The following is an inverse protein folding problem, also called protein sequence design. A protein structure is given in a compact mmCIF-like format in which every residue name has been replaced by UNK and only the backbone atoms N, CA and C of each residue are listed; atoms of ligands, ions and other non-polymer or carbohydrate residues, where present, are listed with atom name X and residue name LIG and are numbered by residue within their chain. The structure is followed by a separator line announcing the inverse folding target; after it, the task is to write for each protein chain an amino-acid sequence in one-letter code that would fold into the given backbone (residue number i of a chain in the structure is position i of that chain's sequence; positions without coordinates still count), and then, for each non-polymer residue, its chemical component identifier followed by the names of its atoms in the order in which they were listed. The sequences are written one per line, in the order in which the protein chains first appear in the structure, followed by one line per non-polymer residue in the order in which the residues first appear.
data_IF_906505579783
#
_entry.id   IF_906505579783
#
_cell.length_a   1.000
_cell.length_b   1.000
_cell.length_c   1.000
_cell.angle_alpha   90.00
_cell.angle_beta   90.00
_cell.angle_gamma   90.00
#
_symmetry.space_group_name_H-M   'P 1'
#
loop_
_entity.id
_entity.type
_entity.pdbx_description
1 polymer ?
#
# COMPACT_ATOMS: atom_id res chain seq x y z
N UNK A 1 8.72 -10.69 -94.65
CA UNK A 1 8.89 -11.06 -93.53
C UNK A 1 9.77 -10.98 -92.46
N UNK A 2 9.63 -10.63 -91.35
CA UNK A 2 10.08 -9.94 -90.41
C UNK A 2 9.19 -9.79 -89.27
N UNK A 3 9.40 -9.95 -88.03
CA UNK A 3 8.89 -9.28 -86.87
C UNK A 3 7.68 -10.14 -86.16
N UNK A 4 7.84 -11.26 -86.00
CA UNK A 4 7.08 -12.57 -85.42
C UNK A 4 7.61 -12.74 -84.09
N UNK A 5 8.65 -12.94 -84.31
CA UNK A 5 9.40 -14.29 -82.93
C UNK A 5 9.87 -13.16 -81.82
N UNK A 6 9.84 -11.71 -82.17
CA UNK A 6 10.27 -10.97 -80.89
C UNK A 6 8.78 -10.78 -79.94
N UNK A 7 8.06 -10.83 -80.22
CA UNK A 7 6.74 -10.79 -79.37
C UNK A 7 6.64 -11.85 -78.24
N UNK A 8 6.78 -12.77 -78.72
CA UNK A 8 7.18 -13.91 -77.88
C UNK A 8 7.64 -14.57 -77.38
N UNK A 9 8.91 -14.29 -77.40
CA UNK A 9 10.19 -14.07 -76.36
C UNK A 9 9.70 -12.94 -74.89
N UNK A 10 9.53 -11.93 -75.25
CA UNK A 10 8.86 -10.71 -74.48
C UNK A 10 7.70 -11.23 -73.22
N UNK A 11 6.48 -11.86 -73.81
CA UNK A 11 5.46 -12.51 -73.58
C UNK A 11 5.95 -13.36 -72.57
N UNK A 12 6.82 -14.36 -72.81
CA UNK A 12 7.11 -15.76 -71.99
C UNK A 12 8.09 -14.86 -70.87
N UNK A 13 9.09 -13.85 -70.75
CA UNK A 13 9.46 -13.11 -69.75
C UNK A 13 8.76 -12.32 -69.28
N UNK A 14 8.05 -11.58 -69.56
CA UNK A 14 7.03 -10.87 -68.76
C UNK A 14 5.79 -12.16 -67.74
N UNK A 15 5.88 -13.17 -68.27
CA UNK A 15 5.06 -14.29 -67.17
C UNK A 15 5.66 -14.71 -66.67
N UNK A 16 7.06 -15.22 -66.86
CA UNK A 16 7.87 -15.82 -65.67
C UNK A 16 8.40 -14.79 -64.79
N UNK A 17 8.57 -13.47 -64.61
CA UNK A 17 8.49 -12.16 -64.19
C UNK A 17 7.62 -12.34 -62.89
N UNK A 18 6.22 -12.30 -63.41
CA UNK A 18 4.80 -12.20 -63.08
C UNK A 18 4.77 -13.74 -62.11
N UNK A 19 4.92 -14.80 -62.33
CA UNK A 19 5.24 -15.93 -61.20
C UNK A 19 6.26 -16.14 -59.90
N UNK A 20 7.10 -15.33 -59.89
CA UNK A 20 8.19 -15.29 -59.24
C UNK A 20 7.86 -14.00 -57.81
N UNK A 21 7.27 -13.35 -58.37
CA UNK A 21 7.11 -12.16 -57.33
C UNK A 21 6.32 -12.64 -56.25
N UNK A 22 5.24 -13.46 -56.47
CA UNK A 22 4.10 -14.17 -55.56
C UNK A 22 5.06 -14.83 -54.47
N UNK A 23 5.69 -15.02 -54.64
CA UNK A 23 6.51 -16.33 -53.99
C UNK A 23 7.83 -15.25 -52.60
N UNK A 24 8.04 -14.44 -53.20
CA UNK A 24 9.03 -14.07 -52.33
C UNK A 24 8.27 -12.78 -51.02
N UNK A 25 6.62 -12.47 -51.55
CA UNK A 25 5.82 -12.05 -50.65
C UNK A 25 5.25 -12.79 -49.46
N UNK A 26 5.03 -14.17 -49.71
CA UNK A 26 4.91 -15.51 -48.56
C UNK A 26 6.24 -15.47 -48.05
N UNK A 27 7.15 -15.30 -47.91
CA UNK A 27 8.42 -16.06 -47.29
C UNK A 27 9.08 -14.26 -46.26
N UNK A 28 8.52 -13.34 -46.78
CA UNK A 28 8.19 -12.16 -45.86
C UNK A 28 7.46 -11.78 -44.50
N UNK A 29 5.97 -12.56 -45.50
CA UNK A 29 4.89 -12.55 -44.27
C UNK A 29 5.29 -13.42 -43.31
N UNK A 30 5.93 -14.49 -43.47
CA UNK A 30 6.40 -15.63 -42.89
C UNK A 30 7.68 -14.93 -41.44
N UNK A 31 8.56 -14.49 -42.27
CA UNK A 31 9.58 -13.65 -41.68
C UNK A 31 8.79 -12.30 -40.70
N UNK A 32 7.89 -11.47 -40.88
CA UNK A 32 7.35 -10.66 -40.16
C UNK A 32 6.02 -11.19 -38.90
N UNK A 33 5.47 -12.41 -39.30
CA UNK A 33 5.09 -12.97 -38.43
C UNK A 33 5.93 -13.55 -37.31
N UNK A 34 7.28 -14.69 -37.59
CA UNK A 34 7.99 -14.84 -36.83
C UNK A 34 8.08 -13.74 -35.59
N UNK A 35 8.77 -12.41 -36.67
CA UNK A 35 9.44 -11.36 -36.09
C UNK A 35 8.24 -10.83 -34.40
N UNK A 36 7.05 -10.98 -35.55
CA UNK A 36 5.99 -10.33 -34.61
C UNK A 36 5.69 -11.21 -32.98
N UNK A 37 5.90 -12.60 -33.50
CA UNK A 37 5.80 -13.43 -32.06
C UNK A 37 7.11 -13.67 -31.27
N UNK A 38 8.02 -13.41 -32.13
CA UNK A 38 9.39 -13.04 -31.12
C UNK A 38 9.50 -11.85 -30.16
N UNK A 39 8.80 -10.58 -30.68
CA UNK A 39 8.31 -9.39 -29.90
C UNK A 39 7.28 -9.62 -28.87
N UNK A 40 6.29 -10.32 -28.97
CA UNK A 40 5.31 -10.52 -28.25
C UNK A 40 5.56 -12.05 -27.31
N UNK A 41 6.41 -12.62 -27.88
CA UNK A 41 6.76 -13.19 -26.42
C UNK A 41 7.89 -12.53 -25.23
N UNK A 42 8.46 -11.53 -25.90
CA UNK A 42 9.33 -10.32 -25.03
C UNK A 42 8.64 -9.13 -24.61
N UNK A 43 6.88 -9.55 -24.61
CA UNK A 43 6.49 -8.34 -24.15
C UNK A 43 6.25 -8.95 -22.83
N UNK A 44 7.05 -7.87 -22.26
CA UNK A 44 6.64 -7.53 -20.44
C UNK A 44 6.05 -7.45 -19.60
N UNK A 45 5.56 -9.03 -19.03
CA UNK A 45 4.22 -9.01 -18.43
C UNK A 45 3.79 -7.86 -18.26
N UNK A 46 2.24 -7.50 -18.13
CA UNK A 46 1.81 -5.84 -17.52
C UNK A 46 1.57 -5.86 -16.64
N UNK A 47 2.45 -5.08 -15.41
CA UNK A 47 2.20 -4.62 -14.03
C UNK A 47 1.09 -4.68 -13.65
N UNK A 48 0.42 -4.96 -12.99
CA UNK A 48 -0.59 -4.92 -11.79
C UNK A 48 -0.54 -3.16 -11.27
N UNK A 49 -1.73 -2.61 -11.47
CA UNK A 49 -1.14 -1.34 -10.44
C UNK A 49 -2.98 -0.56 -9.83
N UNK A 50 -2.84 0.01 -8.82
CA UNK A 50 -3.89 0.36 -8.26
C UNK A 50 -4.53 -0.49 -7.42
N UNK A 51 -4.02 -1.80 -6.68
CA UNK A 51 -4.03 -2.49 -5.60
C UNK A 51 -4.80 -2.04 -4.64
N UNK A 52 -4.86 -0.71 -4.37
CA UNK A 52 -5.28 0.29 -3.13
C UNK A 52 -5.17 1.77 -3.96
N UNK A 53 -5.73 2.73 -2.86
CA UNK A 53 -6.09 3.42 -3.66
C UNK A 53 -5.27 4.86 -2.77
N UNK A 54 -4.74 4.76 -1.54
CA UNK A 54 -3.63 5.44 -0.85
C UNK A 54 -2.39 4.13 -0.59
N UNK A 55 -1.41 5.14 0.33
CA UNK A 55 -0.48 4.13 0.60
C UNK A 55 -0.88 3.29 2.18
N UNK A 56 -1.95 3.57 2.62
CA UNK A 56 -2.33 3.02 3.69
C UNK A 56 -3.82 2.09 3.56
N UNK A 57 -4.34 1.24 4.39
CA UNK A 57 -5.37 0.55 4.11
C UNK A 57 -6.44 1.91 4.95
N UNK A 58 -6.42 1.50 6.58
CA UNK A 58 -6.56 2.14 7.57
C UNK A 58 -6.20 3.24 8.68
N UNK A 59 -5.58 1.89 9.58
CA UNK A 59 -4.55 2.10 10.22
C UNK A 59 -2.66 1.74 9.55
N UNK A 60 -2.84 0.71 9.06
CA UNK A 60 -2.08 -0.17 8.57
C UNK A 60 -1.47 0.40 7.14
N UNK A 61 -0.06 0.27 6.58
CA UNK A 61 0.60 0.37 5.75
C UNK A 61 -0.43 -1.14 4.51
N UNK A 62 -0.33 0.05 3.53
CA UNK A 62 -0.50 -0.82 1.94
C UNK A 62 0.60 -1.12 1.17
N UNK A 63 0.90 -2.33 0.13
CA UNK A 63 1.75 -2.06 -0.49
C UNK A 63 1.73 -1.36 -1.48
N UNK A 64 1.03 0.00 -1.69
CA UNK A 64 1.84 1.05 -2.34
C UNK A 64 2.69 2.04 -1.70
N UNK A 65 3.70 2.53 -2.82
CA UNK A 65 4.42 3.31 -2.83
C UNK A 65 4.02 4.86 -3.75
N UNK A 66 4.50 5.56 -2.85
CA UNK A 66 4.78 6.99 -3.61
C UNK A 66 5.38 7.21 -5.05
N UNK A 67 5.25 7.23 -6.06
CA UNK A 67 5.97 7.97 -7.18
C UNK A 67 7.14 8.66 -7.17
N UNK A 68 8.54 8.13 -7.63
CA UNK A 68 9.51 9.26 -7.81
C UNK A 68 9.75 10.67 -7.64
N UNK A 69 9.52 11.45 -6.62
CA UNK A 69 9.27 12.79 -6.62
C UNK A 69 8.16 13.46 -6.41
N UNK A 70 7.44 12.41 -5.66
CA UNK A 70 5.90 12.74 -5.08
C UNK A 70 6.25 12.97 -3.47
N UNK A 71 5.66 13.87 -3.37
CA UNK A 71 5.64 14.03 -1.51
C UNK A 71 3.71 14.09 -1.33
N UNK A 72 3.35 12.62 -0.40
CA UNK A 72 2.43 12.84 0.23
C UNK A 72 2.58 13.15 1.30
N UNK A 73 0.83 14.25 1.66
CA UNK A 73 1.37 15.02 2.83
C UNK A 73 -0.25 13.76 3.58
N UNK A 74 0.11 13.75 4.19
CA UNK A 74 -0.87 12.74 4.90
C UNK A 74 -1.69 13.76 6.28
N UNK A 75 -3.04 13.78 6.23
CA UNK A 75 -3.67 13.96 8.01
C UNK A 75 -4.42 12.75 8.42
N UNK A 76 -3.97 12.00 9.39
CA UNK A 76 -5.18 11.32 10.08
C UNK A 76 -5.48 11.76 11.47
N UNK A 77 -6.75 11.46 11.70
CA UNK A 77 -7.54 12.17 12.60
C UNK A 77 -8.17 10.74 13.42
N UNK A 78 -8.58 10.88 14.51
CA UNK A 78 -9.29 9.64 15.52
C UNK A 78 -10.06 10.45 16.74
N UNK A 79 -11.30 10.57 16.57
CA UNK A 79 -12.03 11.03 17.58
C UNK A 79 -12.18 10.62 19.06
N UNK A 80 -12.39 10.72 20.17
CA UNK A 80 -13.15 9.70 21.22
C UNK A 80 -13.77 8.49 20.80
N UNK A 81 -14.00 7.68 21.69
CA UNK A 81 -14.95 6.72 21.95
C UNK A 81 -16.42 7.13 21.39
N UNK A 82 -17.19 6.20 20.75
CA UNK A 82 -18.40 6.63 20.65
C UNK A 82 -19.32 6.07 21.82
N UNK A 83 -19.04 5.29 22.61
CA UNK A 83 -19.60 4.89 23.81
C UNK A 83 -19.72 5.93 25.16
N UNK A 84 -18.71 6.67 24.82
CA UNK A 84 -18.56 8.16 25.99
C UNK A 84 -20.46 8.86 26.06
N UNK A 85 -21.39 8.49 25.30
CA UNK A 85 -22.82 9.17 25.43
C UNK A 85 -22.94 10.75 24.90
N UNK A 86 -24.00 11.01 24.93
CA UNK A 86 -24.34 12.15 24.42
C UNK A 86 -22.84 13.21 24.93
N UNK A 87 -23.04 13.20 26.65
CA UNK A 87 -22.11 14.40 27.20
C UNK A 87 -20.74 14.73 27.04
N UNK A 88 -20.17 13.43 26.40
CA UNK A 88 -18.57 13.81 25.45
C UNK A 88 -19.18 13.78 23.94
N UNK A 89 -20.79 14.15 23.30
CA UNK A 89 -21.11 14.06 21.76
C UNK A 89 -20.34 12.99 21.38
N UNK A 90 -20.55 11.51 21.71
CA UNK A 90 -19.87 10.62 21.40
C UNK A 90 -18.67 10.71 20.97
N UNK A 91 -17.86 10.98 21.74
CA UNK A 91 -16.38 11.40 21.36
C UNK A 91 -16.33 12.04 20.75
N UNK A 92 -16.53 13.21 19.76
CA UNK A 92 -16.60 13.78 18.91
C UNK A 92 -15.65 15.42 19.64
N UNK A 93 -15.93 15.03 20.84
CA UNK A 93 -15.35 16.51 22.27
C UNK A 93 -13.89 16.03 21.96
N UNK A 94 -13.48 14.90 21.77
CA UNK A 94 -11.85 14.56 21.74
C UNK A 94 -11.20 14.02 20.36
N UNK A 95 -10.09 14.82 20.20
CA UNK A 95 -9.75 14.70 18.91
C UNK A 95 -7.81 14.19 19.33
N UNK A 96 -7.73 13.08 18.47
CA UNK A 96 -6.62 12.73 18.07
C UNK A 96 -5.93 13.06 16.69
N UNK A 97 -4.42 13.85 16.48
CA UNK A 97 -4.08 13.60 14.94
C UNK A 97 -2.92 13.23 15.43
N UNK A 98 -2.50 12.68 13.66
CA UNK A 98 -1.04 12.65 13.04
C UNK A 98 -1.06 13.36 12.20
N UNK A 99 -0.04 13.94 11.62
CA UNK A 99 0.18 14.66 10.48
C UNK A 99 1.78 13.68 10.16
N UNK A 100 1.91 13.64 8.26
CA UNK A 100 2.56 12.94 7.94
C UNK A 100 3.21 12.84 6.82
N UNK A 101 4.04 13.38 6.15
CA UNK A 101 5.01 13.31 5.41
C UNK A 101 5.34 12.53 4.66
N UNK A 102 5.16 11.70 3.35
CA UNK A 102 5.74 10.54 2.87
C UNK A 102 6.12 10.90 1.53
N UNK A 103 7.37 10.59 0.67
CA UNK A 103 8.37 10.81 0.05
C UNK A 103 8.83 10.04 -1.05
N UNK A 104 8.12 9.80 -2.12
CA UNK A 104 9.16 8.78 -3.57
C UNK A 104 10.22 8.91 -4.01
N UNK A 105 11.11 8.57 -2.68
CA UNK A 105 12.71 8.48 -3.19
C UNK A 105 12.69 7.66 -4.81
N UNK A 106 12.19 6.51 -4.90
CA UNK A 106 12.02 6.09 -6.43
C UNK A 106 10.77 5.37 -6.48
N UNK A 107 10.44 5.14 -7.44
CA UNK A 107 9.05 4.35 -7.80
C UNK A 107 9.12 2.89 -6.91
N UNK A 108 9.74 2.26 -6.39
CA UNK A 108 9.49 1.38 -5.45
C UNK A 108 10.03 1.56 -3.69
N UNK A 109 10.62 2.82 -3.86
CA UNK A 109 11.00 3.11 -2.29
C UNK A 109 10.39 4.57 -2.03
N UNK A 110 9.78 4.39 -0.65
CA UNK A 110 9.27 5.41 0.07
C UNK A 110 9.71 5.59 1.50
N UNK A 111 9.83 6.90 1.57
CA UNK A 111 10.67 7.47 3.47
C UNK A 111 9.42 8.08 3.52
N UNK A 112 8.53 7.95 4.96
CA UNK A 112 8.31 8.74 5.88
C UNK A 112 8.60 9.47 7.10
N UNK A 113 7.89 10.51 7.48
CA UNK A 113 8.19 10.83 8.90
C UNK A 113 6.57 11.22 8.89
N UNK A 114 6.06 11.42 10.44
CA UNK A 114 5.14 11.44 11.21
C UNK A 114 5.36 12.54 12.89
N UNK A 115 4.32 13.15 13.08
CA UNK A 115 3.78 13.75 14.33
C UNK A 115 2.48 13.14 14.79
N UNK A 116 2.57 12.06 15.65
CA UNK A 116 0.99 12.34 16.84
C UNK A 116 0.86 12.97 17.99
N UNK A 117 -0.45 13.70 17.81
CA UNK A 117 -0.74 14.15 19.22
C UNK A 117 -0.29 13.32 20.40
N UNK A 118 -1.36 11.86 19.92
CA UNK A 118 -1.89 10.79 20.78
C UNK A 118 0.10 10.17 21.13
N UNK A 119 0.10 10.36 22.46
CA UNK A 119 1.83 9.69 23.36
C UNK A 119 2.22 10.82 22.38
N UNK A 120 2.15 12.06 21.96
CA UNK A 120 3.42 13.19 21.66
C UNK A 120 4.53 12.12 20.57
N UNK A 121 3.79 10.83 19.61
CA UNK A 121 4.38 10.23 19.31
C UNK A 121 5.14 10.81 18.13
N UNK A 122 6.77 10.93 17.79
CA UNK A 122 7.31 10.88 16.29
C UNK A 122 7.28 9.20 15.65
N UNK A 123 7.15 9.37 14.44
CA UNK A 123 7.79 8.76 13.61
C UNK A 123 8.42 8.60 12.04
N UNK A 124 8.84 7.73 11.79
CA UNK A 124 9.82 7.10 10.64
C UNK A 124 9.37 6.19 10.06
N UNK A 125 9.61 5.98 8.58
CA UNK A 125 9.63 4.80 8.23
C UNK A 125 10.27 4.67 6.79
N UNK A 126 10.78 3.09 6.21
CA UNK A 126 11.47 3.02 4.96
C UNK A 126 10.32 2.08 4.43
N UNK A 127 9.54 2.19 3.25
CA UNK A 127 8.75 1.47 2.68
C UNK A 127 9.22 0.97 1.68
N UNK A 128 9.49 -0.47 0.81
CA UNK A 128 10.18 -1.08 -0.07
C UNK A 128 9.64 -1.70 -1.10
N UNK A 129 9.04 -1.76 -2.13
CA UNK A 129 8.22 -2.72 -2.92
C UNK A 129 9.37 -3.70 -3.18
N UNK A 130 9.51 -4.55 -2.96
CA UNK A 130 10.65 -5.81 -3.57
C UNK A 130 10.13 -6.80 -4.69
N UNK A 131 8.60 -6.91 -4.94
CA UNK A 131 8.29 -7.49 -5.95
C UNK A 131 6.62 -6.50 -6.67
N UNK A 132 6.32 -7.24 -7.57
CA UNK A 132 5.39 -6.38 -8.73
C UNK A 132 4.57 -7.58 -8.97
N UNK A 133 3.44 -7.81 -8.76
CA UNK A 133 2.47 -8.75 -9.46
C UNK A 133 2.05 -8.57 -10.93
N UNK A 134 2.09 -9.65 -11.59
CA UNK A 134 1.94 -9.02 -13.11
C UNK A 134 1.00 -10.33 -13.58
N UNK A 135 0.05 -9.70 -14.48
CA UNK A 135 -0.83 -10.58 -15.32
C UNK A 135 0.03 -11.51 -16.32
N UNK A 136 -0.53 -12.89 -15.79
CA UNK A 136 0.17 -13.89 -16.35
C UNK A 136 1.44 -14.18 -15.18
N UNK A 137 1.86 -13.72 -14.44
CA UNK A 137 3.05 -13.69 -14.23
C UNK A 137 2.88 -14.13 -12.68
N UNK A 138 3.67 -13.11 -12.10
CA UNK A 138 3.82 -13.25 -10.33
C UNK A 138 2.22 -12.70 -9.61
N UNK A 139 1.93 -13.69 -8.87
CA UNK A 139 0.39 -13.63 -8.81
C UNK A 139 0.43 -12.74 -7.45
N UNK A 140 1.45 -12.07 -6.75
CA UNK A 140 1.23 -10.76 -5.65
C UNK A 140 2.04 -10.07 -5.80
N UNK A 141 2.05 -9.01 -5.08
CA UNK A 141 3.18 -7.58 -4.98
C UNK A 141 3.37 -8.16 -3.35
N UNK A 142 4.79 -8.12 -3.11
CA UNK A 142 5.35 -7.88 -1.85
C UNK A 142 6.40 -6.97 -1.40
N UNK A 143 5.99 -6.00 -0.40
CA UNK A 143 6.30 -5.10 0.03
C UNK A 143 7.03 -4.97 1.23
N UNK A 144 7.85 -4.52 2.12
CA UNK A 144 8.67 -4.37 3.17
C UNK A 144 8.44 -3.08 3.82
N UNK A 145 8.12 -2.79 5.05
CA UNK A 145 7.98 -1.55 5.73
C UNK A 145 9.03 -2.18 6.90
N UNK A 146 9.77 -0.87 7.65
CA UNK A 146 10.07 -0.73 8.62
C UNK A 146 10.20 0.65 9.31
N UNK A 147 9.72 0.57 10.51
CA UNK A 147 9.51 1.82 11.20
C UNK A 147 10.02 2.34 12.18
N UNK A 148 10.06 3.39 12.96
CA UNK A 148 10.76 3.78 14.28
C UNK A 148 9.51 4.73 14.80
N UNK A 149 9.43 4.20 16.10
CA UNK A 149 8.07 5.24 16.89
C UNK A 149 9.02 5.52 18.07
N UNK A 150 9.40 7.01 18.41
CA UNK A 150 9.71 7.85 19.64
C UNK A 150 8.59 8.51 20.28
N UNK A 151 8.32 7.45 21.25
CA UNK A 151 7.63 8.35 22.64
C UNK A 151 7.93 9.37 23.45
N UNK A 152 7.52 10.97 23.29
CA UNK A 152 7.87 12.00 23.95
C UNK A 152 7.33 12.81 25.28
N UNK A 153 6.25 11.63 25.64
CA UNK A 153 5.89 12.12 26.81
C UNK A 153 6.91 12.43 27.98
N UNK A 154 6.67 13.29 28.93
CA UNK A 154 7.61 13.72 30.26
C UNK A 154 7.31 12.03 30.75
N UNK A 155 8.71 11.69 31.03
CA UNK A 155 8.59 10.81 32.41
C UNK A 155 7.93 10.79 33.62
N UNK A 156 7.00 9.90 33.76
CA UNK A 156 5.95 9.70 34.93
C UNK A 156 7.11 9.92 36.60
N UNK A 157 8.42 8.93 36.54
CA UNK A 157 9.21 9.59 37.32
C UNK A 157 10.23 10.21 36.87
N UNK A 158 10.63 11.38 37.27
CA UNK A 158 11.69 12.35 36.65
C UNK A 158 13.25 12.07 37.40
N UNK A 159 12.93 11.28 38.58
CA UNK A 159 14.12 11.17 39.55
C UNK A 159 14.74 9.94 39.51
N UNK A 160 14.22 8.76 38.77
CA UNK A 160 14.48 7.41 38.38
C UNK A 160 15.75 7.80 37.60
N UNK A 161 16.49 7.11 37.32
CA UNK A 161 17.15 6.91 35.66
C UNK A 161 16.30 6.40 34.61
N UNK A 162 16.11 7.26 33.96
CA UNK A 162 15.54 7.26 32.61
C UNK A 162 16.49 7.14 31.33
N UNK A 163 15.81 6.10 30.72
CA UNK A 163 17.20 5.89 29.39
C UNK A 163 16.21 6.74 28.48
N UNK A 164 16.90 7.48 27.16
CA UNK A 164 16.58 7.60 25.92
C UNK A 164 16.06 6.54 25.37
N UNK A 165 16.54 5.83 25.04
CA UNK A 165 16.13 3.88 24.55
C UNK A 165 14.82 3.43 24.39
N UNK A 166 14.68 3.83 25.80
CA UNK A 166 13.13 3.54 26.52
C UNK A 166 11.86 3.51 25.92
N UNK A 167 12.09 5.28 24.94
CA UNK A 167 11.28 5.12 24.23
C UNK A 167 10.83 5.26 23.02
N UNK A 168 11.83 4.38 22.85
CA UNK A 168 12.10 3.81 21.17
C UNK A 168 11.22 2.51 20.91
N UNK A 169 10.11 2.65 20.05
CA UNK A 169 9.83 1.19 19.33
C UNK A 169 10.00 0.70 17.90
N UNK A 170 10.36 0.03 17.52
CA UNK A 170 10.45 -0.44 16.14
C UNK A 170 9.45 -1.24 15.35
N UNK A 171 9.01 -1.36 14.48
CA UNK A 171 7.84 -2.48 13.58
C UNK A 171 8.42 -2.54 12.31
N UNK A 172 8.37 -3.98 12.02
CA UNK A 172 8.58 -5.00 10.62
C UNK A 172 7.13 -5.17 9.72
N UNK A 173 7.21 -4.92 8.98
CA UNK A 173 5.92 -5.58 8.26
C UNK A 173 6.28 -6.25 7.06
N UNK A 174 5.78 -7.13 6.43
CA UNK A 174 5.72 -8.04 5.41
C UNK A 174 4.20 -7.97 4.69
N UNK A 175 4.31 -6.61 3.62
CA UNK A 175 3.03 -6.53 2.87
C UNK A 175 3.19 -7.39 1.54
N UNK A 176 1.91 -8.45 1.92
CA UNK A 176 1.99 -9.51 0.47
C UNK A 176 0.18 -9.39 0.08
N UNK A 177 0.01 -8.65 -1.02
CA UNK A 177 -1.13 -7.75 -1.52
C UNK A 177 -1.35 -8.79 -2.95
N UNK A 178 -2.31 -8.74 -3.16
CA UNK A 178 -3.12 -9.37 -4.76
C UNK A 178 -4.25 -8.81 -4.97
N UNK A 179 -4.44 -8.07 -6.25
CA UNK A 179 -5.99 -7.78 -6.98
C UNK A 179 -5.82 -9.21 -7.45
N UNK A 180 -7.12 -9.39 -7.09
CA UNK A 180 -7.84 -10.73 -7.21
C UNK A 180 -8.38 -10.47 -8.47
N UNK A 181 -8.83 -9.20 -8.82
CA UNK A 181 -10.14 -8.66 -9.48
C UNK A 181 -9.67 -7.22 -9.79
N UNK A 182 -10.65 -6.63 -10.32
CA UNK A 182 -10.55 -4.93 -10.61
C UNK A 182 -11.67 -4.54 -9.27
N UNK A 183 -12.68 -5.93 -8.81
CA UNK A 183 -13.66 -5.11 -7.49
C UNK A 183 -12.80 -5.47 -6.54
N UNK A 184 -12.15 -6.45 -6.15
CA UNK A 184 -11.28 -7.32 -5.14
C UNK A 184 -9.86 -6.96 -4.86
N UNK A 185 -9.34 -6.48 -3.89
CA UNK A 185 -7.88 -6.61 -3.27
C UNK A 185 -7.82 -7.32 -2.11
N UNK A 186 -6.74 -8.34 -2.06
CA UNK A 186 -6.71 -8.67 -0.35
C UNK A 186 -4.97 -8.77 0.08
N UNK A 187 -4.63 -8.15 1.36
CA UNK A 187 -3.39 -8.09 1.81
C UNK A 187 -3.10 -9.14 2.96
N UNK A 188 -2.20 -9.88 3.30
CA UNK A 188 -1.62 -9.74 4.30
C UNK A 188 -0.40 -9.36 4.69
N UNK A 189 -0.34 -9.25 6.06
CA UNK A 189 1.00 -8.45 6.58
C UNK A 189 1.21 -8.82 8.44
N UNK A 190 2.16 -10.46 8.03
CA UNK A 190 3.01 -10.47 9.19
C UNK A 190 3.81 -9.06 9.74
N UNK A 191 3.46 -9.48 10.92
CA UNK A 191 4.09 -8.00 11.83
C UNK A 191 5.11 -8.32 13.06
N UNK A 192 5.77 -7.52 12.94
CA UNK A 192 6.65 -7.94 14.13
C UNK A 192 7.11 -6.48 14.89
N UNK A 193 6.87 -6.14 16.41
CA UNK A 193 7.22 -5.01 16.91
C UNK A 193 7.75 -4.98 18.14
N UNK A 194 8.81 -4.34 18.26
CA UNK A 194 9.93 -4.29 19.30
C UNK A 194 9.97 -3.34 20.04
N UNK A 195 9.19 -3.40 21.76
CA UNK A 195 9.30 -2.49 22.50
C UNK A 195 10.01 -1.86 23.09
N UNK A 196 11.03 -1.55 23.61
CA UNK A 196 11.97 -1.36 24.18
C UNK A 196 11.70 -0.87 25.74
N UNK A 197 11.02 -0.66 25.98
CA UNK A 197 10.10 -0.95 27.57
C UNK A 197 8.59 -0.85 27.24
N UNK A 198 8.43 -1.87 28.21
CA UNK A 198 6.76 -2.74 28.52
C UNK A 198 6.01 -1.82 29.64
N UNK A 199 4.50 -1.71 29.79
CA UNK A 199 4.15 -0.62 31.00
C UNK A 199 4.24 -2.03 32.05
N UNK A 200 3.75 -3.59 31.88
CA UNK A 200 4.60 -4.07 33.03
C UNK A 200 5.58 -5.26 32.83
N UNK A 201 6.12 -6.19 33.78
CA UNK A 201 6.64 -7.33 33.98
C UNK A 201 6.01 -8.90 32.98
N UNK A 202 4.65 -8.51 32.54
CA UNK A 202 4.48 -9.65 32.21
C UNK A 202 3.79 -9.51 30.66
N UNK A 203 4.23 -8.31 29.87
CA UNK A 203 4.05 -8.10 28.63
C UNK A 203 5.44 -8.43 28.01
N UNK A 204 5.61 -9.03 26.53
CA UNK A 204 6.83 -9.17 26.20
C UNK A 204 7.05 -7.64 25.47
N UNK A 205 8.44 -7.67 25.25
CA UNK A 205 9.14 -6.66 24.47
C UNK A 205 8.78 -6.90 23.03
N UNK A 206 8.53 -8.04 22.45
CA UNK A 206 8.47 -8.95 21.18
C UNK A 206 7.54 -8.89 20.72
N UNK A 207 6.66 -8.50 20.00
CA UNK A 207 5.30 -8.72 19.55
C UNK A 207 4.94 -9.24 18.51
N UNK A 208 4.82 -10.44 17.93
CA UNK A 208 4.10 -10.66 16.96
C UNK A 208 2.71 -10.82 16.45
N UNK A 209 2.53 -10.22 15.53
CA UNK A 209 0.68 -10.39 14.82
C UNK A 209 0.83 -10.77 13.42
N UNK A 210 -0.21 -10.84 12.92
CA UNK A 210 -0.69 -11.42 11.66
C UNK A 210 -1.85 -10.13 11.60
N UNK A 211 -1.78 -9.42 10.78
CA UNK A 211 -2.43 -8.76 9.79
C UNK A 211 -3.29 -9.00 8.55
N UNK A 212 -4.20 -8.66 8.47
CA UNK A 212 -5.18 -9.12 7.18
C UNK A 212 -5.90 -7.72 6.98
N UNK A 213 -6.23 -8.02 5.62
CA UNK A 213 -7.29 -6.71 5.10
C UNK A 213 -7.44 -6.36 3.74
N UNK A 214 -8.51 -6.16 2.76
CA UNK A 214 -8.62 -5.73 1.84
C UNK A 214 -9.50 -4.69 1.71
N UNK A 215 -9.90 -4.75 0.45
CA UNK A 215 -10.68 -3.55 -0.25
C UNK A 215 -11.46 -3.98 -1.56
N UNK A 216 -12.78 -3.84 -1.19
CA UNK A 216 -13.56 -3.99 -2.36
C UNK A 216 -14.40 -2.44 -2.78
N UNK A 217 -14.43 -2.86 -4.02
CA UNK A 217 -14.53 -1.52 -5.08
C UNK A 217 -16.30 -1.19 -5.09
N UNK A 218 -16.86 -0.53 -4.88
CA UNK A 218 -18.16 -0.22 -4.82
C UNK A 218 -18.51 0.72 -6.27
N UNK A 219 -17.85 1.62 -6.30
CA UNK A 219 -17.83 2.56 -7.61
C UNK A 219 -16.47 2.96 -8.19
N UNK A 220 -16.82 3.88 -9.07
CA UNK A 220 -15.11 4.46 -10.40
C UNK A 220 -14.49 5.22 -8.76
N UNK A 221 -15.50 5.69 -7.63
CA UNK A 221 -14.19 6.67 -6.55
C UNK A 221 -14.78 6.12 -5.08
N UNK A 222 -15.45 5.35 -5.04
CA UNK A 222 -15.78 4.85 -3.76
C UNK A 222 -15.20 2.95 -3.29
N UNK A 223 -14.42 2.82 -2.71
CA UNK A 223 -14.51 1.42 -2.54
C UNK A 223 -14.88 1.13 -0.49
N UNK A 224 -15.19 0.03 -0.25
CA UNK A 224 -15.06 -0.26 0.96
C UNK A 224 -13.67 -1.14 1.56
N UNK A 225 -13.01 -0.71 2.52
CA UNK A 225 -11.94 -0.89 3.44
C UNK A 225 -11.86 -1.76 4.40
N UNK A 226 -11.24 -2.41 5.11
CA UNK A 226 -11.16 -3.28 6.32
C UNK A 226 -10.18 -4.33 6.27
N UNK A 227 -9.57 -4.01 7.62
CA UNK A 227 -8.36 -4.32 8.23
C UNK A 227 -8.51 -4.96 9.63
N UNK A 228 -7.54 -6.10 10.23
CA UNK A 228 -7.62 -6.82 10.90
C UNK A 228 -6.38 -7.55 11.53
N UNK A 229 -5.82 -7.07 13.02
CA UNK A 229 -4.05 -7.63 13.17
C UNK A 229 -4.61 -8.35 14.11
N UNK A 230 -4.15 -9.94 14.67
CA UNK A 230 -3.98 -10.81 15.08
C UNK A 230 -2.86 -10.56 15.95
N UNK A 231 -2.80 -10.50 16.60
CA UNK A 231 -1.72 -10.28 18.14
C UNK A 231 -1.66 -11.70 18.36
N UNK A 232 -0.87 -12.79 18.69
CA UNK A 232 -0.54 -14.04 19.13
C UNK A 232 -0.63 -14.31 20.93
N UNK A 233 -0.98 -15.06 21.26
CA UNK A 233 -1.54 -15.08 22.61
C UNK A 233 0.02 -14.83 23.29
N UNK A 234 -0.19 -14.31 24.68
CA UNK A 234 0.74 -14.21 26.03
C UNK A 234 1.60 -13.06 25.53
N UNK A 235 1.58 -12.22 24.85
CA UNK A 235 2.38 -11.36 24.26
C UNK A 235 2.43 -9.98 24.79
N UNK A 236 0.56 -9.48 25.08
CA UNK A 236 0.37 -8.47 25.23
C UNK A 236 -0.55 -8.15 26.75
N UNK A 237 -0.94 -7.35 27.53
CA UNK A 237 -1.60 -7.75 28.50
C UNK A 237 -2.97 -7.79 27.98
N UNK A 238 -3.85 -8.43 29.01
CA UNK A 238 -5.17 -9.04 28.57
C UNK A 238 -6.11 -6.98 27.97
N UNK A 239 -5.72 -6.26 28.84
CA UNK A 239 -6.65 -5.12 28.86
C UNK A 239 -6.69 -5.11 27.23
N UNK A 240 -5.16 -5.11 26.28
CA UNK A 240 -5.25 -4.72 25.02
C UNK A 240 -6.18 -5.66 24.17
N UNK A 241 -6.43 -5.32 23.16
CA UNK A 241 -7.64 -5.79 22.37
C UNK A 241 -6.74 -6.10 20.73
N UNK A 242 -7.37 -6.92 19.59
CA UNK A 242 -6.98 -6.76 18.86
C UNK A 242 -7.62 -5.74 17.60
N UNK A 243 -6.58 -5.28 17.05
CA UNK A 243 -7.33 -4.17 15.64
C UNK A 243 -7.91 -4.14 15.15
N UNK A 244 -8.97 -3.60 14.91
CA UNK A 244 -9.93 -3.59 13.58
C UNK A 244 -10.55 -3.00 13.00
N UNK A 245 -10.57 -2.49 11.92
CA UNK A 245 -11.08 -1.12 11.28
C UNK A 245 -11.71 -1.76 9.72
N UNK A 246 -12.80 -0.62 9.94
CA UNK A 246 -13.67 -0.72 8.44
C UNK A 246 -14.14 0.62 8.29
N UNK A 247 -14.15 1.01 6.78
CA UNK A 247 -14.23 2.08 6.03
C UNK A 247 -14.64 2.31 4.72
N UNK A 248 -14.46 3.59 4.34
CA UNK A 248 -14.22 3.74 3.37
C UNK A 248 -13.21 4.49 2.10
N UNK A 249 -12.81 4.86 1.76
CA UNK A 249 -11.94 5.47 0.41
C UNK A 249 -12.72 6.26 -0.81
N UNK A 250 -12.68 7.19 -0.32
CA UNK A 250 -13.73 8.64 -1.37
C UNK A 250 -12.47 9.02 -2.38
N UNK A 251 -12.62 8.58 -3.46
CA UNK A 251 -11.59 9.47 -4.42
C UNK A 251 -11.78 10.77 -5.22
N UNK A 252 -11.13 11.79 -4.71
CA UNK A 252 -12.10 13.02 -5.58
C UNK A 252 -10.64 13.70 -5.70
N UNK A 253 -10.44 13.97 -7.40
CA UNK A 253 -9.96 15.07 -8.30
C UNK A 253 -7.94 15.14 -7.24
N UNK A 254 -7.38 14.51 -7.09
CA UNK A 254 -6.51 14.00 -6.80
C UNK A 254 -6.50 14.20 -5.06
N UNK A 255 -7.05 13.59 -4.28
CA UNK A 255 -7.36 13.79 -3.01
C UNK A 255 -7.87 12.09 -2.51
N UNK A 256 -7.50 11.54 -1.72
CA UNK A 256 -7.92 10.11 -1.09
C UNK A 256 -8.50 10.76 0.27
N UNK A 257 -10.04 10.86 0.37
CA UNK A 257 -10.55 10.81 2.11
C UNK A 257 -10.93 9.65 2.25
N UNK A 258 -10.24 8.96 3.30
CA UNK A 258 -10.74 7.67 4.15
C UNK A 258 -11.91 8.19 5.24
N UNK A 259 -12.74 7.65 5.22
CA UNK A 259 -13.53 7.72 7.01
C UNK A 259 -13.64 6.27 7.20
N UNK A 260 -13.90 5.93 8.46
CA UNK A 260 -13.88 4.93 9.39
C UNK A 260 -13.98 4.94 10.64
N UNK A 261 -14.22 3.46 11.13
CA UNK A 261 -14.51 3.66 12.36
C UNK A 261 -13.01 1.99 12.83
N UNK A 262 -12.62 2.74 13.52
CA UNK A 262 -11.53 1.72 14.53
C UNK A 262 -11.81 1.44 15.82
N UNK A 263 -10.87 0.20 16.22
CA UNK A 263 -11.18 0.03 18.05
C UNK A 263 -9.81 0.65 18.94
N UNK A 264 -8.67 1.39 17.41
CA UNK A 264 -7.46 2.04 17.40
C UNK A 264 -7.65 3.40 17.49
N UNK A 265 -7.04 4.07 18.75
CA UNK A 265 -6.84 5.34 18.83
C UNK A 265 -5.59 5.76 18.10
N UNK A 266 -4.25 4.97 18.54
CA UNK A 266 -3.45 4.75 17.64
C UNK A 266 -3.15 4.75 16.55
N UNK A 267 -2.29 5.76 15.83
CA UNK A 267 -2.20 5.49 14.44
C UNK A 267 -0.79 5.55 13.80
N UNK A 268 0.10 4.63 14.74
CA UNK A 268 1.04 3.76 14.47
C UNK A 268 1.57 2.74 15.38
N UNK A 269 2.09 1.74 14.28
CA UNK A 269 2.40 0.61 14.55
C UNK A 269 2.15 0.07 15.95
N UNK A 270 3.28 0.46 17.02
CA UNK A 270 3.30 0.20 18.11
C UNK A 270 2.09 -0.16 18.53
N UNK A 271 1.15 1.31 18.75
CA UNK A 271 -0.32 1.12 19.56
C UNK A 271 -1.72 0.28 18.79
N UNK A 272 -1.41 0.33 16.96
CA UNK A 272 -2.39 -0.27 16.83
C UNK A 272 -2.26 -2.11 16.19
N UNK A 273 -0.87 -2.28 16.97
CA UNK A 273 -0.84 -3.71 16.73
C UNK A 273 -0.70 -4.43 18.38
N UNK A 274 -0.41 -3.06 19.00
CA UNK A 274 0.14 -4.36 20.17
C UNK A 274 -0.45 -3.59 21.54
N UNK A 275 -1.09 -2.14 21.45
CA UNK A 275 -1.67 -1.20 22.63
C UNK A 275 -3.00 -0.89 22.08
N UNK A 276 -3.61 -1.51 21.33
CA UNK A 276 -5.29 -1.38 21.21
C UNK A 276 -5.93 -1.66 22.43
N UNK A 277 -7.00 -0.65 22.95
CA UNK A 277 -7.29 -0.52 24.21
C UNK A 277 -9.03 -0.62 23.67
N UNK A 278 -9.32 0.08 22.59
CA UNK A 278 -11.03 -0.21 22.76
C UNK A 278 -11.62 -1.55 22.15
N UNK A 279 -12.90 -1.88 22.44
CA UNK A 279 -13.36 -3.57 22.07
C UNK A 279 -14.45 -3.11 21.52
N UNK A 280 -14.47 -3.31 19.91
CA UNK A 280 -15.61 -3.58 19.57
C UNK A 280 -17.37 -4.06 20.18
N UNK A 281 -17.13 -5.36 21.09
CA UNK A 281 -18.02 -5.39 21.58
C UNK A 281 -19.31 -4.55 22.83
N UNK A 282 -18.14 -3.65 23.18
CA UNK A 282 -18.56 -2.43 24.72
C UNK A 282 -18.53 -0.91 23.73
N UNK A 283 -18.74 -1.03 22.31
CA UNK A 283 -18.53 0.24 21.47
C UNK A 283 -17.39 1.22 22.09
N UNK A 284 -16.05 0.54 22.18
CA UNK A 284 -15.05 0.94 22.39
C UNK A 284 -14.00 1.30 21.25
N UNK A 285 -15.28 2.22 20.40
CA UNK A 285 -15.08 2.41 19.08
C UNK A 285 -14.55 4.09 18.58
N UNK A 286 -13.74 4.17 17.56
CA UNK A 286 -13.61 5.57 17.50
C UNK A 286 -13.94 5.81 15.98
N UNK A 287 -14.24 7.13 15.63
CA UNK A 287 -14.97 7.44 14.14
C UNK A 287 -13.52 8.08 13.79
N UNK A 288 -13.12 7.90 12.77
CA UNK A 288 -12.24 8.77 12.09
C UNK A 288 -11.64 9.19 10.86
N UNK A 289 -11.01 10.19 10.23
CA UNK A 289 -10.61 9.99 8.75
C UNK A 289 -9.58 9.83 8.60
N UNK A 290 -8.75 9.88 7.07
CA UNK A 290 -7.26 9.94 6.97
C UNK A 290 -8.08 11.18 5.58
N UNK A 291 -6.72 12.15 5.40
CA UNK A 291 -6.87 12.86 4.21
C UNK A 291 -5.63 12.68 3.49
N UNK A 292 -5.29 12.50 2.22
CA UNK A 292 -4.18 12.35 1.60
C UNK A 292 -4.19 13.34 0.38
N UNK A 293 -2.98 13.88 0.53
CA UNK A 293 -2.79 14.57 -0.50
C UNK A 293 -1.77 14.44 -1.20
N UNK A 294 -1.37 14.11 -2.62
CA UNK A 294 -0.02 14.59 -3.43
C UNK A 294 0.19 15.66 -4.14
N UNK A 295 1.19 15.88 -3.78
CA UNK A 295 2.14 16.62 -4.57
C UNK A 295 3.36 16.47 -5.13
N UNK A 296 3.87 17.06 -6.39
CA UNK A 296 4.52 16.71 -6.95
C UNK A 296 6.06 17.60 -7.16
N UNK A 297 6.94 17.33 -6.53
CA UNK A 297 8.11 18.10 -5.55
C UNK A 297 9.07 18.04 -6.96
N UNK A 298 9.32 17.12 -7.50
CA UNK A 298 9.94 16.79 -8.80
C UNK A 298 9.68 15.64 -9.71
N UNK A 299 9.98 15.94 -10.98
CA UNK A 299 9.84 15.05 -12.02
C UNK A 299 10.86 14.86 -12.96
N UNK A 300 11.03 13.20 -12.39
CA UNK A 300 12.13 12.76 -12.95
C UNK A 300 12.76 13.05 -14.48
N UNK A 301 13.46 13.39 -15.14
CA UNK A 301 13.92 13.73 -16.46
C UNK A 301 14.07 12.66 -17.32
N UNK A 302 13.20 12.27 -18.31
CA UNK A 302 12.96 10.53 -19.09
C UNK A 302 14.57 10.47 -19.48
#
# INVERSE_FOLDING_TARGET
MRNIHTGMFMRKVLLTCAVLLPSYALFAQDDLMKIMEQQNTKTKKEEVTATFKSIRLINGHDIETCKQGELLFTVQHRFGQINQGSYEFFGLDQATMRLGFDYGVFNWLTVGVGRSTFEKTYDGFLKAKLLKQRKGGTPVTITGVSAMQINTLRFSDPDRKNYFSSRLTYSHQLLIASKVSNTFSLQLMPSYVHRNLVPTASEKNDVFALGGGGRIRLSRSVNFTAEYYYVFPGQISSTYKNSLAVGFDIETGGHVFQVHFTNSRSMVEKGFIAETTGDWLDGGIHFGFNLNRVFTVYTPKE
#
